data_IF_784099819444
#
_entry.id   IF_784099819444
#
_cell.length_a   1.000
_cell.length_b   1.000
_cell.length_c   1.000
_cell.angle_alpha   90.00
_cell.angle_beta   90.00
_cell.angle_gamma   90.00
#
_symmetry.space_group_name_H-M   'P 1'
#
loop_
_entity.id
_entity.type
_entity.pdbx_description
1 polymer ?
#
# COMPACT_ATOMS: atom_id res chain seq x y z
N UNK A 1 39.22 -50.37 -27.28
CA UNK A 1 37.67 -49.83 -28.11
C UNK A 1 36.71 -49.30 -26.91
N UNK A 2 36.40 -47.98 -26.91
CA UNK A 2 35.86 -47.34 -26.13
C UNK A 2 34.59 -48.44 -25.91
N UNK A 3 33.76 -49.00 -24.59
CA UNK A 3 32.52 -49.13 -24.58
C UNK A 3 31.79 -47.82 -24.29
N UNK A 4 30.98 -47.01 -24.92
CA UNK A 4 30.30 -46.11 -24.51
C UNK A 4 28.81 -46.14 -23.83
N UNK A 5 29.15 -45.58 -22.78
CA UNK A 5 28.07 -45.57 -22.19
C UNK A 5 26.49 -45.26 -22.63
N UNK A 6 25.46 -46.39 -22.43
CA UNK A 6 23.92 -46.69 -22.93
C UNK A 6 23.40 -45.94 -21.18
N UNK A 7 23.59 -44.86 -20.58
CA UNK A 7 23.01 -44.95 -19.45
C UNK A 7 22.32 -43.38 -19.65
N UNK A 8 21.35 -43.56 -20.52
CA UNK A 8 20.92 -42.20 -20.66
C UNK A 8 19.59 -42.22 -21.38
N UNK A 9 18.28 -42.07 -21.14
CA UNK A 9 17.22 -42.41 -21.70
C UNK A 9 15.60 -42.76 -21.24
N UNK A 10 15.85 -42.23 -19.50
CA UNK A 10 14.85 -42.29 -18.56
C UNK A 10 15.30 -41.84 -17.35
N UNK A 11 15.13 -40.10 -17.45
CA UNK A 11 15.10 -39.55 -16.42
C UNK A 11 14.26 -40.00 -15.44
N UNK A 12 15.11 -40.92 -14.63
CA UNK A 12 13.94 -41.60 -13.37
C UNK A 12 12.66 -41.03 -12.97
N UNK A 13 11.45 -41.86 -12.82
CA UNK A 13 10.34 -40.85 -12.76
C UNK A 13 10.10 -40.00 -11.44
N UNK A 14 11.09 -41.01 -10.41
CA UNK A 14 11.56 -40.24 -8.95
C UNK A 14 12.16 -39.22 -8.55
N UNK A 15 12.95 -38.88 -9.71
CA UNK A 15 14.40 -37.97 -9.84
C UNK A 15 13.41 -36.61 -10.44
N UNK A 16 12.51 -36.45 -11.10
CA UNK A 16 11.53 -35.53 -11.72
C UNK A 16 10.48 -35.38 -10.92
N UNK A 17 9.61 -36.47 -9.89
CA UNK A 17 9.08 -36.43 -9.04
C UNK A 17 9.52 -35.65 -7.30
N UNK A 18 10.91 -35.76 -7.14
CA UNK A 18 11.45 -34.93 -6.17
C UNK A 18 11.73 -33.67 -6.25
N UNK A 19 12.30 -33.13 -7.69
CA UNK A 19 12.76 -32.29 -7.91
C UNK A 19 10.96 -31.14 -8.41
N UNK A 20 10.43 -31.52 -8.45
CA UNK A 20 9.04 -30.97 -8.61
C UNK A 20 8.12 -30.97 -7.04
N UNK A 21 8.33 -31.24 -6.16
CA UNK A 21 8.01 -31.72 -5.02
C UNK A 21 9.20 -30.56 -4.34
N UNK A 22 10.57 -30.24 -4.48
CA UNK A 22 11.44 -29.21 -4.10
C UNK A 22 11.28 -28.17 -4.50
N UNK A 23 10.79 -27.87 -5.90
CA UNK A 23 10.36 -26.71 -6.53
C UNK A 23 8.75 -26.25 -5.98
N UNK A 24 8.38 -27.07 -5.50
CA UNK A 24 6.20 -26.68 -5.04
C UNK A 24 6.65 -26.55 -3.53
N UNK A 25 7.39 -27.30 -2.78
CA UNK A 25 7.65 -26.91 -1.40
C UNK A 25 8.95 -25.89 -1.22
N UNK A 26 9.38 -25.34 -2.15
CA UNK A 26 9.87 -23.97 -2.05
C UNK A 26 9.51 -22.88 -2.77
N UNK A 27 8.36 -22.79 -3.53
CA UNK A 27 7.11 -22.07 -3.81
C UNK A 27 5.98 -21.97 -2.64
N UNK A 28 5.43 -22.95 -2.06
CA UNK A 28 4.78 -22.73 -0.82
C UNK A 28 5.61 -21.93 0.19
N UNK A 29 6.65 -22.09 0.77
CA UNK A 29 7.58 -21.86 1.80
C UNK A 29 7.93 -20.01 1.39
N UNK A 30 8.03 -19.95 -0.11
CA UNK A 30 7.88 -18.67 -0.22
C UNK A 30 6.53 -18.19 -0.47
N UNK A 31 5.91 -18.30 -0.77
CA UNK A 31 4.65 -18.05 -0.71
C UNK A 31 4.09 -17.64 0.41
N UNK A 32 4.54 -18.64 1.66
CA UNK A 32 4.19 -18.39 3.31
C UNK A 32 4.96 -17.07 3.41
N UNK A 33 6.34 -16.81 3.29
CA UNK A 33 7.08 -16.10 3.35
C UNK A 33 6.64 -14.93 3.02
N UNK A 34 6.37 -14.78 2.33
CA UNK A 34 5.78 -13.79 1.38
C UNK A 34 4.16 -12.67 1.54
N UNK A 35 3.19 -14.11 2.08
CA UNK A 35 2.20 -13.79 2.92
C UNK A 35 2.19 -13.39 4.49
N UNK A 36 3.34 -13.81 5.63
CA UNK A 36 3.41 -13.78 6.41
C UNK A 36 4.08 -12.31 6.62
N UNK A 37 4.75 -11.81 5.56
CA UNK A 37 5.26 -10.35 5.21
C UNK A 37 4.36 -9.32 4.85
N UNK A 38 3.59 -9.89 3.48
CA UNK A 38 2.21 -9.08 3.51
C UNK A 38 1.07 -9.27 4.60
N UNK A 39 0.41 -10.62 4.72
CA UNK A 39 -0.46 -10.99 5.67
C UNK A 39 -0.51 -9.59 7.39
N UNK A 40 1.00 -9.58 7.47
CA UNK A 40 0.97 -8.52 8.86
C UNK A 40 0.71 -6.82 8.25
N UNK A 41 0.47 -6.77 7.39
CA UNK A 41 -0.30 -5.64 6.47
C UNK A 41 -1.78 -5.29 6.83
N UNK A 42 -2.35 -6.36 7.14
CA UNK A 42 -3.85 -7.14 6.77
C UNK A 42 -4.88 -6.13 7.80
N UNK A 43 -4.04 -5.13 8.66
CA UNK A 43 -4.51 -4.29 9.19
C UNK A 43 -4.75 -2.65 8.33
N UNK A 44 -5.73 -1.56 8.15
CA UNK A 44 -5.75 -0.95 7.07
C UNK A 44 -4.42 -0.28 6.73
N UNK A 45 -3.54 -0.29 6.20
CA UNK A 45 -2.33 0.43 6.23
C UNK A 45 -2.55 1.64 5.52
N UNK A 46 -2.13 2.96 6.11
CA UNK A 46 -2.26 4.42 6.29
C UNK A 46 -2.30 4.45 4.57
N UNK A 47 -1.50 3.64 3.66
CA UNK A 47 -1.00 4.21 2.65
C UNK A 47 -2.37 4.15 1.21
N UNK A 48 -2.96 3.09 1.64
CA UNK A 48 -4.26 3.06 0.78
C UNK A 48 -5.41 3.23 1.47
N UNK A 49 -5.55 4.30 2.23
CA UNK A 49 -6.52 5.29 2.72
C UNK A 49 -5.93 6.25 2.22
N UNK A 50 -4.37 6.99 2.24
CA UNK A 50 -3.48 8.24 1.74
C UNK A 50 -4.61 8.09 -0.12
N UNK A 51 -4.51 6.80 -1.10
CA UNK A 51 -4.75 6.86 -2.23
C UNK A 51 -5.89 7.18 -2.84
N UNK A 52 -6.95 6.60 -1.83
CA UNK A 52 -8.30 6.97 -1.80
C UNK A 52 -8.46 8.55 -1.70
N UNK A 53 -8.55 8.99 -0.46
CA UNK A 53 -8.57 9.97 0.10
C UNK A 53 -7.75 10.77 -0.86
N UNK A 54 -6.60 11.03 -1.38
CA UNK A 54 -5.82 12.10 -2.36
C UNK A 54 -6.80 11.71 -3.82
N UNK A 55 -7.21 10.55 -4.37
CA UNK A 55 -7.99 10.76 -5.22
C UNK A 55 -9.40 11.18 -5.16
N UNK A 56 -10.08 11.21 -4.05
CA UNK A 56 -11.34 11.85 -3.65
C UNK A 56 -11.32 13.18 -3.64
N UNK A 57 -9.80 14.20 -2.84
CA UNK A 57 -9.54 15.12 -2.87
C UNK A 57 -9.03 16.02 -3.90
N UNK A 58 -8.72 15.34 -4.77
CA UNK A 58 -7.39 15.53 -6.01
C UNK A 58 -8.80 16.02 -6.91
N UNK A 59 -8.52 17.43 -8.12
CA UNK A 59 -9.44 18.00 -8.94
C UNK A 59 -8.10 18.13 -9.93
N UNK A 60 -8.72 17.35 -11.11
CA UNK A 60 -7.25 17.88 -12.16
C UNK A 60 -5.91 17.64 -11.88
N UNK A 61 -5.41 16.41 -10.75
CA UNK A 61 -4.14 17.03 -10.08
C UNK A 61 -3.69 17.85 -9.08
N UNK A 62 -4.61 18.22 -8.92
CA UNK A 62 -4.80 19.48 -7.53
C UNK A 62 -5.32 19.23 -6.55
N UNK A 63 -5.09 19.08 -5.28
CA UNK A 63 -6.09 19.06 -3.95
C UNK A 63 -6.17 20.39 -3.82
N UNK A 64 -8.04 20.02 -3.59
CA UNK A 64 -8.59 21.52 -3.06
C UNK A 64 -8.73 20.91 -1.38
N UNK A 65 -8.12 21.91 -0.75
CA UNK A 65 -8.29 21.75 0.63
C UNK A 65 -10.18 22.00 1.47
N UNK A 66 -11.19 22.30 0.33
CA UNK A 66 -12.57 22.44 0.71
C UNK A 66 -12.79 20.85 0.71
N UNK A 67 -12.39 19.85 -0.18
CA UNK A 67 -12.96 18.76 -0.30
C UNK A 67 -12.78 17.58 0.47
N UNK A 68 -11.43 18.44 1.95
CA UNK A 68 -11.05 17.77 3.40
C UNK A 68 -12.23 16.91 3.76
N UNK A 69 -13.14 17.62 4.10
CA UNK A 69 -14.45 17.32 5.29
C UNK A 69 -14.89 15.90 4.47
N UNK A 70 -15.61 16.05 2.84
CA UNK A 70 -16.08 15.01 2.28
C UNK A 70 -15.23 13.76 2.14
N UNK A 71 -13.50 14.47 2.11
CA UNK A 71 -12.83 12.86 2.15
C UNK A 71 -12.92 11.61 3.16
N UNK A 72 -13.29 12.42 4.46
CA UNK A 72 -13.71 11.34 5.24
C UNK A 72 -14.29 9.97 4.78
N UNK A 73 -15.15 10.45 3.93
CA UNK A 73 -16.49 9.12 3.15
C UNK A 73 -15.48 8.15 2.47
N UNK A 74 -13.90 8.31 2.43
CA UNK A 74 -12.97 7.60 1.91
C UNK A 74 -12.20 6.75 2.86
N UNK A 75 -12.70 6.88 4.43
CA UNK A 75 -12.20 6.18 5.69
C UNK A 75 -12.58 4.53 5.24
N UNK A 76 -11.97 3.53 5.54
CA UNK A 76 -12.20 2.16 5.80
C UNK A 76 -13.26 2.11 6.87
N UNK A 77 -14.09 0.77 6.47
CA UNK A 77 -15.38 0.64 7.46
C UNK A 77 -14.68 0.25 8.80
N UNK A 78 -15.10 0.81 9.78
CA UNK A 78 -15.04 0.43 11.40
C UNK A 78 -13.85 1.13 11.50
N UNK A 79 -13.57 2.22 10.83
CA UNK A 79 -12.27 3.02 10.74
C UNK A 79 -12.62 4.36 11.22
N UNK A 80 -11.77 5.22 12.13
CA UNK A 80 -11.64 6.67 12.35
C UNK A 80 -10.56 7.18 12.00
N UNK A 81 -10.29 8.18 10.89
CA UNK A 81 -9.06 8.82 10.33
C UNK A 81 -9.31 10.16 10.46
N UNK A 82 -8.15 10.70 10.75
CA UNK A 82 -7.37 12.31 10.65
C UNK A 82 -6.71 12.47 9.09
N UNK A 83 -7.27 13.88 8.63
CA UNK A 83 -6.75 14.01 7.21
C UNK A 83 -5.79 15.70 7.95
N UNK A 84 -4.68 15.64 7.19
CA UNK A 84 -4.17 16.60 7.62
C UNK A 84 -3.50 17.51 6.39
N UNK A 85 -4.01 18.72 6.05
CA UNK A 85 -3.30 18.65 4.44
C UNK A 85 -2.51 20.64 4.89
N UNK A 86 -1.01 20.34 4.74
CA UNK A 86 -0.44 21.46 4.62
C UNK A 86 0.15 21.92 3.22
N UNK A 87 0.13 23.24 3.51
CA UNK A 87 0.99 24.28 1.86
C UNK A 87 0.95 25.72 2.23
N UNK A 88 2.07 25.92 1.95
CA UNK A 88 2.13 28.00 1.81
C UNK A 88 2.18 28.48 3.37
N UNK A 89 2.45 27.74 4.82
CA UNK A 89 2.15 27.73 5.71
C UNK A 89 0.93 28.10 6.19
N UNK A 90 -0.03 27.29 5.86
CA UNK A 90 -1.38 27.04 5.92
C UNK A 90 -1.33 25.52 6.32
N UNK A 91 -2.32 24.91 7.38
CA UNK A 91 -2.51 24.05 7.69
C UNK A 91 -3.88 23.91 7.36
N UNK A 92 -4.78 22.96 6.99
CA UNK A 92 -6.44 22.18 6.82
C UNK A 92 -6.41 20.95 7.61
N UNK A 93 -7.33 20.35 8.30
CA UNK A 93 -7.53 19.39 9.05
C UNK A 93 -9.20 18.74 9.00
N UNK A 94 -9.51 17.51 9.17
CA UNK A 94 -10.31 16.81 8.88
C UNK A 94 -10.74 15.60 9.83
N UNK A 95 -11.55 15.62 10.23
CA UNK A 95 -12.00 14.29 11.17
C UNK A 95 -11.56 14.70 12.94
N UNK A 96 -11.66 13.47 13.70
CA UNK A 96 -11.13 13.50 15.17
C UNK A 96 -9.53 13.87 15.32
N UNK A 97 -9.50 14.32 16.43
CA UNK A 97 -8.13 14.24 17.00
C UNK A 97 -7.07 12.93 17.25
N UNK A 98 -6.03 13.14 16.62
CA UNK A 98 -5.45 11.20 16.18
C UNK A 98 -5.15 10.95 17.83
N UNK A 99 -5.18 9.61 17.88
CA UNK A 99 -4.84 9.24 19.25
C UNK A 99 -2.93 8.66 18.96
N UNK A 100 -1.96 8.77 19.98
CA UNK A 100 -0.51 8.38 19.90
C UNK A 100 -0.17 7.09 19.26
N UNK A 101 -1.19 6.00 18.69
CA UNK A 101 -0.60 4.94 18.39
C UNK A 101 -1.32 4.51 16.97
N UNK A 102 -1.98 5.70 16.38
CA UNK A 102 -2.58 5.89 15.06
C UNK A 102 -1.37 5.41 14.05
N UNK A 103 -1.57 4.99 13.14
CA UNK A 103 -1.08 4.28 11.96
C UNK A 103 -1.27 6.05 11.07
N UNK A 104 0.01 6.20 10.22
CA UNK A 104 -0.21 7.72 9.39
C UNK A 104 0.58 7.22 7.75
N UNK A 105 0.39 7.77 6.93
CA UNK A 105 0.67 7.73 5.66
C UNK A 105 0.59 9.48 5.47
N UNK A 106 1.88 10.08 4.65
CA UNK A 106 2.05 11.08 4.30
C UNK A 106 3.05 11.15 2.60
N UNK A 107 2.06 11.62 2.17
CA UNK A 107 2.48 11.86 0.40
C UNK A 107 2.69 13.80 -0.03
N UNK A 108 3.16 13.97 -0.52
CA UNK A 108 3.78 15.57 -1.07
C UNK A 108 3.12 15.44 -2.12
N UNK A 109 2.21 17.27 -2.43
CA UNK A 109 0.60 16.95 -3.43
C UNK A 109 0.94 18.50 -3.61
N UNK A 110 0.19 18.50 -4.81
CA UNK A 110 0.16 20.21 -5.42
C UNK A 110 -1.39 20.45 -4.74
N UNK A 111 -1.21 21.55 -3.96
CA UNK A 111 -2.76 22.05 -3.25
C UNK A 111 -3.07 23.31 -4.06
N UNK A 112 -4.46 23.81 -4.11
CA UNK A 112 -4.78 24.81 -4.80
C UNK A 112 -4.78 25.99 -3.40
N UNK A 113 -4.30 26.45 -2.85
CA UNK A 113 -4.26 27.62 -1.95
C UNK A 113 -4.90 29.03 -2.04
N UNK A 114 -5.31 29.61 -3.25
CA UNK A 114 -6.59 30.63 -3.43
C UNK A 114 -6.77 30.40 -4.93
N UNK A 115 -7.43 30.62 -5.50
CA UNK A 115 -8.02 30.38 -7.06
C UNK A 115 -6.82 31.24 -8.05
N UNK A 116 -6.43 29.81 -8.81
CA UNK A 116 -5.09 30.01 -9.88
C UNK A 116 -3.75 30.10 -9.39
N UNK A 117 -3.80 29.45 -7.64
CA UNK A 117 -2.88 29.88 -6.82
C UNK A 117 -2.69 28.54 -6.57
N UNK A 118 -1.44 27.35 -6.94
CA UNK A 118 -1.17 26.49 -7.02
C UNK A 118 0.23 25.81 -5.95
N UNK A 119 0.61 25.17 -4.97
CA UNK A 119 1.97 25.33 -4.19
C UNK A 119 1.64 23.78 -3.86
N UNK A 120 3.25 23.40 -3.52
CA UNK A 120 3.17 22.32 -3.09
C UNK A 120 3.12 21.92 -1.60
N UNK A 121 2.39 20.82 -1.59
CA UNK A 121 2.27 20.94 0.03
C UNK A 121 2.11 19.52 0.23
N UNK A 122 1.97 18.91 1.53
CA UNK A 122 1.60 17.23 1.97
C UNK A 122 0.42 17.14 2.64
N UNK A 123 -0.26 15.96 1.91
CA UNK A 123 -1.34 15.56 2.64
C UNK A 123 -0.94 14.17 3.61
N UNK A 124 -1.53 14.27 4.90
CA UNK A 124 -1.35 13.18 5.95
C UNK A 124 -2.32 12.31 6.10
N UNK A 125 -2.51 11.10 6.58
CA UNK A 125 -3.55 10.38 6.96
C UNK A 125 -3.32 9.41 7.83
N UNK A 126 -4.15 9.94 9.26
CA UNK A 126 -3.92 8.93 10.53
C UNK A 126 -5.52 7.87 10.57
N UNK A 127 -4.97 7.00 10.86
CA UNK A 127 -5.86 6.03 10.66
C UNK A 127 -5.81 4.84 11.99
N UNK A 128 -6.84 4.75 12.49
CA UNK A 128 -7.76 3.78 13.70
C UNK A 128 -8.58 3.45 13.51
N UNK A 129 -8.76 2.28 15.02
CA UNK A 129 -10.24 1.51 15.38
C UNK A 129 -11.10 2.09 16.17
#
# INVERSE_FOLDING_TARGET
MSRSSTGRGQTEPLAVLAALFAVGAGLTLYAGVVDTTLGQRETPDADPTLDRVRSAVTENGVVDPSALDAALAAAPDGHRVRLTLTADGREWAAGPETPPDARSASRTVSVRVAPGTVRTGRLRVEVWS
#
